data_IF_651322317548
#
_entry.id   IF_651322317548
#
_cell.length_a   1.000
_cell.length_b   1.000
_cell.length_c   1.000
_cell.angle_alpha   90.00
_cell.angle_beta   90.00
_cell.angle_gamma   90.00
#
_symmetry.space_group_name_H-M   'P 1'
#
loop_
_entity.id
_entity.type
_entity.pdbx_description
1 polymer ?
#
# COMPACT_ATOMS: atom_id res chain seq x y z
N UNK A 1 16.61 -14.96 24.41
CA UNK A 1 17.16 -14.84 23.86
C UNK A 1 17.12 -15.11 21.88
N UNK A 2 17.51 -14.66 20.94
CA UNK A 2 17.27 -14.36 19.85
C UNK A 2 17.38 -16.04 19.43
N UNK A 3 16.31 -16.25 18.63
CA UNK A 3 16.16 -17.25 17.33
C UNK A 3 16.99 -17.75 16.53
N UNK A 4 17.73 -19.16 16.09
CA UNK A 4 18.18 -19.18 15.27
C UNK A 4 17.90 -18.59 13.94
N UNK A 5 16.52 -18.19 13.59
CA UNK A 5 16.03 -17.61 12.41
C UNK A 5 16.56 -16.16 12.28
N UNK A 6 16.85 -15.72 13.22
CA UNK A 6 17.26 -14.18 13.38
C UNK A 6 18.72 -14.08 12.83
N UNK A 7 19.71 -15.18 13.12
CA UNK A 7 21.09 -15.13 12.61
C UNK A 7 21.36 -15.33 11.20
N UNK A 8 20.32 -16.18 10.73
CA UNK A 8 20.12 -16.40 9.07
C UNK A 8 19.57 -15.28 8.37
N UNK A 9 18.53 -14.10 8.86
CA UNK A 9 18.30 -13.38 7.85
C UNK A 9 19.34 -11.99 8.30
N UNK A 10 19.75 -11.82 9.69
CA UNK A 10 21.00 -10.87 9.86
C UNK A 10 22.26 -11.08 8.52
N UNK A 11 22.70 -12.49 8.53
CA UNK A 11 23.88 -13.27 7.28
C UNK A 11 23.21 -12.22 6.22
N UNK A 12 21.27 -12.81 5.67
CA UNK A 12 21.25 -12.57 4.34
C UNK A 12 20.80 -10.37 4.41
N UNK A 13 21.77 -9.60 5.57
CA UNK A 13 21.56 -8.05 5.31
C UNK A 13 20.15 -7.76 5.30
N UNK A 14 18.93 -8.37 6.01
CA UNK A 14 17.21 -8.37 6.94
C UNK A 14 17.72 -8.22 8.18
N UNK A 15 17.34 -6.74 8.63
CA UNK A 15 17.06 -6.82 10.14
C UNK A 15 14.93 -7.12 10.60
N UNK A 16 15.20 -8.14 10.69
CA UNK A 16 13.51 -8.57 11.10
C UNK A 16 13.25 -7.93 12.06
N UNK A 17 11.83 -7.44 12.40
CA UNK A 17 10.85 -6.71 13.50
C UNK A 17 10.89 -7.83 14.21
N UNK A 18 9.82 -7.90 15.57
CA UNK A 18 9.22 -8.79 16.36
C UNK A 18 8.48 -10.22 15.93
N UNK A 19 8.28 -11.50 16.47
CA UNK A 19 7.79 -12.03 16.28
C UNK A 19 6.32 -12.23 15.68
N UNK A 20 5.62 -11.48 16.46
CA UNK A 20 4.62 -10.87 15.67
C UNK A 20 4.55 -10.57 13.94
N UNK A 21 5.49 -9.96 13.88
CA UNK A 21 5.38 -9.03 12.47
C UNK A 21 5.74 -10.25 11.68
N UNK A 22 6.77 -11.66 11.52
CA UNK A 22 6.93 -12.42 11.23
C UNK A 22 6.22 -13.18 10.78
N UNK A 23 5.22 -13.15 11.90
CA UNK A 23 3.95 -14.75 11.53
C UNK A 23 2.70 -13.73 10.19
N UNK A 24 2.88 -12.51 11.24
CA UNK A 24 2.23 -11.67 9.50
C UNK A 24 2.74 -11.53 8.49
N UNK A 25 4.07 -11.46 8.48
CA UNK A 25 4.29 -11.19 6.66
C UNK A 25 4.42 -13.04 6.16
N UNK A 26 4.84 -13.77 7.03
CA UNK A 26 4.37 -15.37 5.93
C UNK A 26 3.15 -15.76 5.86
N UNK A 27 2.14 -15.50 7.00
CA UNK A 27 0.66 -15.55 6.05
C UNK A 27 0.43 -14.56 5.22
N UNK A 28 0.57 -13.31 5.07
CA UNK A 28 0.68 -11.66 4.15
C UNK A 28 1.37 -13.32 2.77
N UNK A 29 2.37 -13.76 2.88
CA UNK A 29 3.06 -14.06 1.35
C UNK A 29 2.63 -15.65 1.15
N UNK A 30 1.84 -16.00 2.51
CA UNK A 30 1.23 -17.49 1.79
C UNK A 30 0.42 -17.00 0.87
N UNK A 31 -0.57 -16.17 1.32
CA UNK A 31 -1.79 -15.49 0.82
C UNK A 31 -1.63 -14.99 -0.43
N UNK A 32 -0.58 -14.55 -1.10
CA UNK A 32 0.04 -13.56 -1.85
C UNK A 32 0.68 -15.03 -3.10
N UNK A 33 1.31 -15.94 -2.76
CA UNK A 33 1.32 -16.84 -3.16
C UNK A 33 0.19 -17.86 -3.86
N UNK A 34 -0.57 -17.75 -2.71
CA UNK A 34 -2.59 -18.26 -3.17
C UNK A 34 -3.46 -17.59 -4.06
N UNK A 35 -2.63 -16.56 -4.14
CA UNK A 35 -3.65 -15.60 -4.95
C UNK A 35 -4.95 -15.02 -4.12
N UNK A 36 -4.61 -15.50 -3.43
CA UNK A 36 -5.62 -15.30 -1.84
C UNK A 36 -6.31 -13.94 -1.93
N UNK A 37 -6.97 -12.96 -1.50
CA UNK A 37 -7.58 -11.46 -1.82
C UNK A 37 -7.37 -11.37 -0.45
N UNK A 38 -6.64 -9.71 -0.17
CA UNK A 38 -6.94 -9.70 1.74
C UNK A 38 -7.89 -9.83 2.50
N UNK A 39 -8.02 -10.26 3.37
CA UNK A 39 -8.97 -10.00 5.00
C UNK A 39 -9.94 -8.58 4.55
N UNK A 40 -10.69 -9.19 5.20
CA UNK A 40 -11.60 -7.79 4.95
C UNK A 40 -12.34 -7.53 6.00
N UNK A 41 -12.07 -8.32 7.37
CA UNK A 41 -12.94 -8.04 8.52
C UNK A 41 -12.44 -6.66 9.08
N UNK A 42 -12.93 -6.17 10.08
CA UNK A 42 -12.94 -5.03 10.44
C UNK A 42 -11.45 -4.84 11.06
N UNK A 43 -10.41 -4.25 11.78
CA UNK A 43 -9.32 -4.34 12.47
C UNK A 43 -9.18 -2.95 13.03
N UNK A 44 -8.85 -3.28 14.85
CA UNK A 44 -9.03 -1.82 15.32
C UNK A 44 -9.79 -0.65 15.24
N UNK A 45 -11.36 -1.12 14.96
CA UNK A 45 -12.34 -0.13 14.77
C UNK A 45 -12.58 0.31 13.70
N UNK A 46 -11.67 -0.15 12.30
CA UNK A 46 -11.70 -0.16 10.76
C UNK A 46 -12.45 -0.45 10.36
N UNK A 47 -13.52 -0.55 9.38
CA UNK A 47 -14.17 -1.19 8.11
C UNK A 47 -13.65 -0.73 7.20
N UNK A 48 -12.92 -1.93 6.38
CA UNK A 48 -12.50 -1.74 4.94
C UNK A 48 -13.96 -1.48 3.77
N UNK A 49 -15.01 -1.81 3.94
CA UNK A 49 -15.90 -2.12 3.48
C UNK A 49 -17.08 -0.80 3.37
N UNK A 50 -16.62 0.27 4.61
CA UNK A 50 -17.69 1.06 4.86
C UNK A 50 -18.05 2.16 3.55
N UNK A 51 -17.60 2.07 2.42
CA UNK A 51 -17.79 2.53 1.20
C UNK A 51 -18.21 1.91 -0.39
N UNK A 52 -18.50 0.42 -0.11
CA UNK A 52 -18.16 -0.31 -1.19
C UNK A 52 -19.41 -0.89 -1.61
N UNK A 53 -19.91 -0.99 -2.98
CA UNK A 53 -21.32 -1.12 -3.33
C UNK A 53 -20.41 -2.68 -3.74
N UNK A 54 -21.67 -3.40 -3.37
CA UNK A 54 -21.60 -4.96 -3.70
C UNK A 54 -21.78 -5.48 -5.04
N UNK A 55 -22.23 -4.38 -6.06
CA UNK A 55 -22.48 -4.59 -7.57
C UNK A 55 -20.68 -5.07 -8.25
N UNK A 56 -19.92 -4.47 -7.71
CA UNK A 56 -18.38 -3.77 -7.64
C UNK A 56 -17.75 -4.67 -7.63
N UNK A 57 -18.20 -5.50 -6.52
CA UNK A 57 -17.44 -7.17 -6.59
C UNK A 57 -17.65 -8.07 -7.03
N UNK A 58 -19.17 -8.23 -7.80
CA UNK A 58 -19.12 -9.31 -8.60
C UNK A 58 -18.60 -9.41 -9.97
N UNK A 59 -18.74 -8.34 -10.98
CA UNK A 59 -18.45 -7.48 -11.85
C UNK A 59 -17.31 -7.69 -12.18
N UNK A 60 -15.97 -7.80 -10.90
CA UNK A 60 -14.70 -8.24 -11.14
C UNK A 60 -14.08 -9.38 -11.57
N UNK A 61 -14.87 -10.43 -10.50
CA UNK A 61 -14.46 -11.70 -10.56
C UNK A 61 -14.87 -12.36 -12.17
N UNK A 62 -16.45 -11.80 -12.58
CA UNK A 62 -16.71 -11.69 -13.49
C UNK A 62 -15.68 -11.92 -14.81
N UNK A 63 -15.03 -10.50 -14.95
CA UNK A 63 -14.46 -9.74 -16.38
C UNK A 63 -12.71 -10.90 -16.04
N UNK A 64 -12.14 -11.19 -15.15
CA UNK A 64 -11.20 -11.67 -14.97
C UNK A 64 -11.13 -13.21 -15.55
N UNK A 65 -12.31 -14.03 -15.33
CA UNK A 65 -12.26 -15.18 -16.12
C UNK A 65 -12.89 -14.84 -17.83
N UNK A 66 -13.61 -14.01 -17.91
CA UNK A 66 -14.16 -14.05 -19.17
C UNK A 66 -12.99 -13.13 -20.53
N UNK A 67 -11.62 -12.76 -19.78
CA UNK A 67 -10.74 -12.07 -20.17
C UNK A 67 -9.74 -13.64 -20.56
N UNK A 68 -9.72 -14.43 -19.50
CA UNK A 68 -8.86 -15.63 -19.81
C UNK A 68 -9.46 -16.63 -20.69
N UNK A 69 -10.66 -16.96 -21.15
CA UNK A 69 -11.57 -17.41 -22.06
C UNK A 69 -11.44 -16.92 -23.30
N UNK A 70 -11.43 -15.67 -22.75
CA UNK A 70 -11.27 -14.74 -24.52
C UNK A 70 -9.92 -14.40 -25.08
N UNK A 71 -8.83 -14.50 -24.65
CA UNK A 71 -7.26 -15.14 -25.11
C UNK A 71 -6.93 -16.36 -25.31
N UNK A 72 -7.51 -17.29 -25.31
CA UNK A 72 -7.19 -18.41 -25.65
C UNK A 72 -8.48 -18.73 -26.79
N UNK A 73 -9.28 -18.44 -26.88
CA UNK A 73 -10.15 -18.06 -28.14
C UNK A 73 -9.55 -17.14 -28.92
N UNK A 74 -9.55 -16.28 -29.04
CA UNK A 74 -8.66 -15.14 -29.92
C UNK A 74 -7.38 -15.87 -30.75
N UNK A 75 -6.98 -16.50 -29.92
CA UNK A 75 -5.09 -16.75 -30.47
C UNK A 75 -5.95 -18.28 -31.33
N UNK A 76 -6.58 -19.14 -30.75
CA UNK A 76 -7.06 -20.28 -31.49
C UNK A 76 -7.71 -19.90 -32.54
N UNK A 77 -8.15 -18.95 -33.24
CA UNK A 77 -8.82 -18.70 -34.19
C UNK A 77 -8.48 -17.58 -34.88
N UNK A 78 -7.37 -16.69 -34.59
CA UNK A 78 -6.45 -16.18 -35.54
C UNK A 78 -5.22 -17.20 -36.20
N UNK A 79 -4.71 -18.24 -35.19
CA UNK A 79 -4.12 -19.39 -36.06
C UNK A 79 -4.90 -20.20 -37.26
N UNK A 80 -6.44 -20.34 -36.37
CA UNK A 80 -7.35 -21.38 -37.60
C UNK A 80 -7.36 -20.33 -38.71
N UNK A 81 -7.24 -19.09 -39.09
CA UNK A 81 -7.31 -18.22 -39.87
C UNK A 81 -5.93 -18.29 -41.32
N UNK A 82 -5.25 -18.18 -40.22
CA UNK A 82 -3.66 -17.94 -40.80
C UNK A 82 -2.89 -19.45 -41.20
N UNK A 83 -3.49 -20.60 -40.55
CA UNK A 83 -2.51 -21.92 -41.30
C UNK A 83 -3.81 -22.60 -41.87
N UNK A 84 -3.10 -23.26 -43.10
CA UNK A 84 -4.21 -23.94 -43.15
C UNK A 84 -4.86 -25.14 -42.58
N UNK A 85 -6.05 -25.94 -42.84
CA UNK A 85 -6.25 -27.47 -41.82
C UNK A 85 -5.34 -27.99 -41.60
N UNK A 86 -4.45 -28.91 -42.42
CA UNK A 86 -3.20 -29.70 -42.17
C UNK A 86 -2.30 -28.72 -40.63
N UNK A 87 -1.70 -28.14 -40.99
CA UNK A 87 -1.04 -27.33 -40.16
C UNK A 87 -1.77 -27.11 -38.61
N UNK A 88 -2.73 -26.41 -38.71
CA UNK A 88 -3.66 -26.21 -37.68
C UNK A 88 -3.85 -27.35 -37.16
N UNK A 89 -4.22 -28.53 -37.03
CA UNK A 89 -4.07 -29.92 -36.62
C UNK A 89 -3.06 -30.06 -35.98
N UNK A 90 -1.43 -30.09 -36.41
CA UNK A 90 -0.47 -30.44 -35.68
C UNK A 90 0.06 -29.26 -35.00
N UNK A 91 -0.22 -28.17 -34.93
CA UNK A 91 0.57 -27.12 -34.34
C UNK A 91 -0.49 -26.50 -32.95
N UNK A 92 -1.83 -26.66 -33.13
CA UNK A 92 -2.49 -26.21 -32.27
C UNK A 92 -2.59 -26.49 -30.85
N UNK A 93 -1.93 -27.58 -30.55
CA UNK A 93 -1.73 -28.58 -29.02
C UNK A 93 -0.39 -27.89 -28.66
N UNK A 94 0.78 -26.70 -29.59
CA UNK A 94 1.80 -25.93 -29.39
C UNK A 94 1.39 -24.91 -29.01
N UNK A 95 0.54 -24.21 -29.91
CA UNK A 95 0.10 -23.00 -29.43
C UNK A 95 -0.56 -22.40 -28.03
N UNK A 96 -0.74 -23.49 -26.95
CA UNK A 96 -1.24 -23.55 -25.64
C UNK A 96 -0.22 -23.35 -25.30
N UNK A 97 0.86 -23.93 -25.05
CA UNK A 97 2.05 -23.84 -24.28
C UNK A 97 2.43 -22.12 -24.17
N UNK A 98 3.13 -21.56 -25.19
CA UNK A 98 3.55 -20.40 -24.57
C UNK A 98 2.33 -19.55 -24.06
N UNK A 99 0.93 -19.96 -24.66
CA UNK A 99 -0.15 -18.75 -23.97
C UNK A 99 0.23 -19.08 -22.81
N UNK A 100 -0.10 -20.30 -21.97
CA UNK A 100 -0.12 -20.86 -20.37
C UNK A 100 1.53 -20.10 -20.17
N UNK A 101 2.72 -19.95 -20.69
CA UNK A 101 4.08 -19.96 -20.09
C UNK A 101 4.13 -18.28 -19.97
N UNK A 102 3.49 -17.52 -20.67
CA UNK A 102 3.24 -16.13 -20.62
C UNK A 102 2.09 -15.70 -19.73
N UNK A 103 1.44 -16.42 -19.52
CA UNK A 103 0.09 -16.05 -18.30
C UNK A 103 0.98 -16.84 -16.75
N UNK A 104 1.79 -17.83 -16.73
CA UNK A 104 2.14 -18.02 -15.88
C UNK A 104 3.54 -17.55 -15.29
N UNK A 105 4.23 -16.91 -16.33
CA UNK A 105 5.32 -15.68 -16.08
C UNK A 105 4.17 -14.17 -15.84
N UNK A 106 3.37 -14.02 -16.02
CA UNK A 106 2.58 -12.99 -15.19
C UNK A 106 2.11 -12.93 -14.50
N UNK A 107 1.24 -14.14 -13.97
CA UNK A 107 1.25 -14.41 -12.26
C UNK A 107 2.43 -14.15 -11.15
N UNK A 108 3.69 -14.93 -11.61
CA UNK A 108 4.56 -14.87 -11.26
C UNK A 108 4.88 -13.94 -10.60
N UNK A 109 5.27 -12.67 -11.61
CA UNK A 109 5.74 -11.32 -11.79
C UNK A 109 4.87 -10.67 -11.07
N UNK A 110 3.77 -10.60 -11.01
CA UNK A 110 2.28 -10.13 -9.76
C UNK A 110 2.77 -10.54 -8.32
N UNK A 111 2.58 -11.81 -8.18
CA UNK A 111 3.39 -12.51 -6.70
C UNK A 111 4.13 -11.73 -6.70
N UNK A 112 5.57 -12.37 -7.15
CA UNK A 112 6.30 -11.43 -6.46
C UNK A 112 6.66 -10.21 -6.36
N UNK A 113 5.93 -9.44 -6.85
CA UNK A 113 5.98 -7.82 -6.55
C UNK A 113 4.98 -7.32 -5.15
N UNK A 114 4.36 -8.21 -5.64
CA UNK A 114 3.18 -8.31 -3.88
C UNK A 114 4.04 -8.52 -2.70
N UNK A 115 4.65 -9.60 -3.30
CA UNK A 115 5.52 -10.38 -1.77
C UNK A 115 6.58 -9.18 -1.90
N UNK A 116 7.36 -8.93 -2.67
CA UNK A 116 8.55 -7.65 -1.87
C UNK A 116 7.85 -6.95 -1.47
N UNK A 117 6.18 -6.20 -1.93
CA UNK A 117 5.47 -5.01 -0.82
C UNK A 117 5.93 -5.55 0.50
N UNK A 118 5.06 -6.40 0.68
CA UNK A 118 4.81 -7.30 2.16
C UNK A 118 5.96 -7.12 2.78
N UNK A 119 7.15 -7.82 2.26
CA UNK A 119 8.28 -7.80 2.75
C UNK A 119 8.69 -6.34 3.41
N UNK A 120 8.79 -5.74 2.23
CA UNK A 120 9.39 -4.61 2.52
C UNK A 120 8.23 -3.39 3.55
N UNK A 121 7.14 -3.80 3.32
CA UNK A 121 6.35 -2.91 4.45
C UNK A 121 6.93 -2.44 5.66
N UNK A 122 6.97 -3.73 6.64
CA UNK A 122 7.54 -3.28 8.22
C UNK A 122 8.45 -2.16 8.32
N UNK A 123 9.51 -2.37 7.55
CA UNK A 123 10.99 -2.04 8.20
C UNK A 123 10.35 -0.03 7.10
N UNK A 124 9.48 -0.05 6.26
CA UNK A 124 8.98 1.48 5.38
C UNK A 124 7.92 1.66 6.50
N UNK A 125 7.08 1.44 7.74
CA UNK A 125 6.84 1.81 8.41
C UNK A 125 7.46 2.65 9.16
N UNK A 126 8.10 1.92 9.87
CA UNK A 126 9.30 2.10 11.23
C UNK A 126 10.01 3.18 10.45
N UNK A 127 10.34 3.47 9.54
CA UNK A 127 11.17 4.37 9.34
C UNK A 127 10.22 5.64 8.83
N UNK A 128 9.08 5.75 8.59
CA UNK A 128 8.31 6.75 8.01
C UNK A 128 7.82 7.05 9.51
N UNK A 129 7.64 6.56 10.32
CA UNK A 129 7.53 6.40 11.30
C UNK A 129 8.14 7.29 12.62
N UNK A 130 9.30 7.47 12.36
CA UNK A 130 10.44 7.74 13.55
C UNK A 130 11.00 9.15 12.26
N UNK A 131 10.60 9.08 11.29
CA UNK A 131 10.57 10.63 10.62
C UNK A 131 9.26 11.85 10.90
N UNK A 132 8.18 11.04 11.22
CA UNK A 132 6.97 11.59 11.43
C UNK A 132 6.43 11.74 12.86
N UNK A 133 6.87 11.30 13.71
CA UNK A 133 6.69 11.31 15.10
C UNK A 133 7.96 11.40 15.86
N UNK A 134 8.58 11.88 15.04
CA UNK A 134 9.98 12.98 15.78
C UNK A 134 10.10 13.44 16.75
N UNK A 135 9.06 13.92 16.80
CA UNK A 135 8.33 15.23 17.71
C UNK A 135 7.04 14.76 18.38
N UNK A 136 7.32 14.95 19.67
CA UNK A 136 5.60 14.47 20.41
C UNK A 136 4.26 15.32 19.56
N UNK A 137 3.43 14.44 19.59
CA UNK A 137 1.96 15.11 18.71
C UNK A 137 1.21 15.51 19.88
N UNK A 138 0.48 16.84 19.59
CA UNK A 138 -0.52 16.58 21.03
C UNK A 138 -1.98 15.98 20.53
N UNK A 139 -2.72 15.75 21.47
CA UNK A 139 -3.80 14.81 21.19
C UNK A 139 -4.25 14.55 19.87
N UNK A 140 -4.89 16.01 20.02
CA UNK A 140 -5.73 15.88 18.61
C UNK A 140 -4.85 15.61 17.19
N UNK A 141 -3.68 15.40 17.18
CA UNK A 141 -2.69 15.21 15.89
C UNK A 141 -2.44 13.94 15.77
N UNK A 142 -2.31 13.13 17.39
CA UNK A 142 -2.41 11.76 17.02
C UNK A 142 -3.45 11.18 16.89
N UNK A 143 -5.02 12.11 16.92
CA UNK A 143 -6.79 11.63 16.41
C UNK A 143 -6.30 11.38 15.09
N UNK A 144 -5.78 12.82 14.35
CA UNK A 144 -5.26 13.12 13.17
C UNK A 144 -4.66 12.12 12.63
N UNK A 145 -3.60 11.65 13.52
CA UNK A 145 -2.87 10.44 12.18
C UNK A 145 -3.07 9.31 12.59
N UNK A 146 -4.14 8.82 13.08
CA UNK A 146 -4.70 6.91 13.25
C UNK A 146 -5.65 7.54 11.91
N UNK A 147 -6.54 8.42 12.32
CA UNK A 147 -7.55 8.65 11.33
C UNK A 147 -6.85 9.32 9.46
N UNK A 148 -5.50 9.31 9.45
CA UNK A 148 -4.93 9.16 8.27
C UNK A 148 -5.16 8.10 7.34
N UNK A 149 -4.05 7.21 8.31
CA UNK A 149 -4.28 6.09 8.48
C UNK A 149 -5.47 4.93 7.96
N UNK A 150 -6.41 5.22 8.79
CA UNK A 150 -7.99 4.38 8.62
C UNK A 150 -8.97 4.75 7.56
N UNK A 151 -8.52 6.54 6.77
CA UNK A 151 -9.26 6.71 6.08
C UNK A 151 -8.66 6.36 4.73
N UNK A 152 -7.23 6.15 4.92
CA UNK A 152 -6.87 5.41 3.31
C UNK A 152 -7.28 3.80 3.22
N UNK A 153 -7.32 3.39 4.26
CA UNK A 153 -7.46 1.50 4.46
C UNK A 153 -9.37 1.68 3.60
N UNK A 154 -9.97 2.62 4.43
CA UNK A 154 -11.34 2.78 3.89
C UNK A 154 -11.70 3.39 2.10
N UNK A 155 -10.75 4.15 2.02
CA UNK A 155 -11.02 4.56 0.67
C UNK A 155 -10.44 3.33 -0.06
N UNK A 156 -9.24 2.83 0.15
CA UNK A 156 -8.97 1.58 -0.83
C UNK A 156 -9.62 0.30 -0.69
N UNK A 157 -10.72 0.09 0.50
CA UNK A 157 -11.48 -0.63 0.55
C UNK A 157 -11.22 -2.18 0.39
N UNK A 158 -9.78 -1.62 1.27
CA UNK A 158 -8.96 -3.17 2.01
C UNK A 158 -7.92 -2.74 2.73
N UNK A 159 -7.80 -4.04 3.83
CA UNK A 159 -6.92 -4.17 4.76
C UNK A 159 -5.64 -4.65 4.31
N UNK A 160 -4.87 -4.21 3.23
CA UNK A 160 -3.59 -4.73 2.98
C UNK A 160 -2.42 -4.55 4.05
N UNK A 161 -1.61 -6.20 4.42
CA UNK A 161 -0.96 -6.48 5.38
C UNK A 161 -0.23 -5.23 5.47
N UNK A 162 0.41 -4.29 4.86
CA UNK A 162 1.42 -2.99 5.26
C UNK A 162 0.78 -1.73 5.72
N UNK A 163 -0.97 -1.36 5.69
CA UNK A 163 -1.48 -0.47 6.28
C UNK A 163 -2.06 -1.52 7.98
N UNK A 164 -2.27 -2.64 7.81
CA UNK A 164 -2.46 -3.07 9.42
C UNK A 164 -1.50 -2.80 10.16
N UNK A 165 0.15 -2.93 9.75
CA UNK A 165 0.96 -2.77 10.16
C UNK A 165 0.76 -1.11 10.40
N UNK A 166 1.44 -0.30 9.36
CA UNK A 166 0.88 1.34 9.89
C UNK A 166 -0.30 1.06 10.79
N UNK A 167 -1.32 1.09 10.67
CA UNK A 167 -2.20 1.31 11.97
C UNK A 167 -1.99 0.82 13.53
N UNK A 168 -1.23 -0.15 13.38
CA UNK A 168 -1.18 -0.94 14.59
C UNK A 168 0.26 -0.51 15.18
N UNK A 169 1.18 -0.31 14.24
CA UNK A 169 2.67 0.69 15.06
C UNK A 169 2.40 2.22 15.26
N UNK A 170 0.96 2.82 14.67
CA UNK A 170 0.64 4.44 14.91
C UNK A 170 0.35 4.32 16.02
N UNK A 171 -0.50 3.16 16.41
CA UNK A 171 -1.92 3.63 17.77
C UNK A 171 -0.54 2.95 18.75
N UNK A 172 -0.10 2.16 18.85
CA UNK A 172 1.45 1.51 19.20
C UNK A 172 2.50 2.99 19.77
N UNK A 173 2.56 4.25 18.95
CA UNK A 173 3.47 4.97 19.56
C UNK A 173 2.94 5.72 19.47
N UNK A 174 1.39 6.29 19.80
CA UNK A 174 0.43 7.38 19.57
C UNK A 174 -0.57 7.07 20.88
N UNK A 175 -0.30 5.62 21.26
CA UNK A 175 -1.54 5.63 22.45
C UNK A 175 -2.70 5.01 21.18
N UNK A 176 -3.42 4.39 21.74
CA UNK A 176 -5.12 3.98 21.37
C UNK A 176 -6.30 5.41 21.38
N UNK A 177 -6.30 5.72 20.02
CA UNK A 177 -7.19 6.05 20.14
C UNK A 177 -8.71 5.93 20.38
N UNK A 178 -9.70 6.18 21.25
CA UNK A 178 -10.99 5.83 21.73
C UNK A 178 -12.38 6.24 20.86
N UNK A 179 -11.92 7.23 19.91
CA UNK A 179 -12.71 7.84 19.12
C UNK A 179 -13.63 6.91 18.17
N UNK A 180 -14.58 7.18 18.59
CA UNK A 180 -15.98 6.46 17.39
C UNK A 180 -15.81 7.39 15.86
N UNK A 181 -15.88 6.28 14.83
CA UNK A 181 -15.69 6.99 13.50
C UNK A 181 -14.08 7.21 12.72
N UNK A 182 -13.05 6.29 13.55
CA UNK A 182 -11.62 6.45 13.06
C UNK A 182 -11.37 6.60 11.54
N UNK A 183 -12.30 5.74 10.95
CA UNK A 183 -12.87 5.63 9.49
C UNK A 183 -13.51 6.50 8.51
N UNK A 184 -13.63 7.77 8.95
CA UNK A 184 -14.48 8.44 8.48
C UNK A 184 -13.71 9.99 7.94
N UNK A 185 -13.53 9.72 6.41
CA UNK A 185 -12.41 10.49 5.25
C UNK A 185 -12.86 12.48 5.93
N UNK A 186 -13.88 12.67 6.01
CA UNK A 186 -14.52 13.79 6.15
C UNK A 186 -13.97 14.28 7.61
N UNK A 187 -14.07 13.52 8.67
CA UNK A 187 -13.88 13.87 9.79
C UNK A 187 -12.20 14.23 10.36
N UNK A 188 -11.49 12.92 9.76
CA UNK A 188 -10.34 13.74 9.26
C UNK A 188 -10.11 14.88 8.44
N UNK A 189 -10.14 15.22 7.31
CA UNK A 189 -10.10 15.90 6.97
C UNK A 189 -10.52 17.55 7.61
N UNK A 190 -11.51 17.53 8.54
CA UNK A 190 -12.00 18.45 9.60
C UNK A 190 -10.87 18.79 10.74
N UNK A 191 -10.21 17.67 11.05
CA UNK A 191 -9.44 17.03 12.06
C UNK A 191 -8.06 18.26 11.65
N UNK A 192 -7.73 17.56 10.45
CA UNK A 192 -6.13 18.39 10.26
C UNK A 192 -6.51 19.94 9.60
N UNK A 193 -7.76 20.02 9.19
CA UNK A 193 -7.92 22.09 9.38
C UNK A 193 -7.61 22.37 10.54
N UNK A 194 -7.62 21.62 11.44
CA UNK A 194 -8.09 22.46 12.87
C UNK A 194 -6.02 22.59 13.48
N UNK A 195 -5.83 21.35 12.71
CA UNK A 195 -4.49 21.53 13.44
C UNK A 195 -3.41 22.57 13.04
N UNK A 196 -2.59 23.09 14.20
CA UNK A 196 -1.32 23.86 13.63
C UNK A 196 -0.27 23.19 12.48
N UNK A 197 0.24 24.26 11.65
CA UNK A 197 0.93 23.75 10.92
C UNK A 197 2.40 22.83 10.98
N UNK A 198 3.11 23.11 12.25
CA UNK A 198 3.73 21.81 12.54
C UNK A 198 2.95 20.43 12.88
N UNK A 199 2.04 20.44 13.34
CA UNK A 199 1.32 19.45 13.69
C UNK A 199 0.55 18.57 12.42
N UNK A 200 0.27 19.64 11.54
CA UNK A 200 -0.13 19.04 10.44
C UNK A 200 0.74 18.14 9.41
N UNK A 201 2.00 18.71 9.11
CA UNK A 201 3.05 18.16 8.76
C UNK A 201 3.43 16.72 9.00
N UNK A 202 3.69 16.58 10.05
CA UNK A 202 3.81 14.65 9.93
C UNK A 202 2.23 14.12 9.97
N UNK A 203 1.06 14.91 10.14
CA UNK A 203 0.23 13.82 9.63
C UNK A 203 0.11 13.43 8.21
N UNK A 204 0.22 14.61 7.55
CA UNK A 204 -0.15 14.55 6.26
C UNK A 204 1.76 13.38 5.27
N UNK A 205 2.49 13.39 6.40
CA UNK A 205 3.67 12.24 5.97
C UNK A 205 3.25 10.94 6.03
N UNK A 206 2.14 10.65 7.09
CA UNK A 206 1.59 9.48 8.10
C UNK A 206 0.34 8.80 6.50
N UNK A 207 0.23 10.00 6.46
CA UNK A 207 -1.11 10.27 5.46
C UNK A 207 -0.17 9.94 4.06
N UNK A 208 0.88 10.18 3.72
CA UNK A 208 1.60 9.70 2.27
C UNK A 208 2.32 8.51 2.51
N UNK A 209 2.85 8.06 3.52
CA UNK A 209 3.56 6.93 3.66
C UNK A 209 2.19 5.92 3.45
N UNK A 210 0.78 6.18 4.39
CA UNK A 210 -0.52 4.86 4.09
C UNK A 210 -1.25 5.04 2.42
N UNK A 211 -0.53 6.03 1.62
CA UNK A 211 -0.95 6.21 0.44
C UNK A 211 0.14 5.14 -0.24
N UNK A 212 0.69 5.10 -0.42
CA UNK A 212 2.06 4.31 -1.39
C UNK A 212 2.42 2.83 -0.61
N UNK A 213 1.62 2.61 0.68
CA UNK A 213 2.82 1.38 1.17
C UNK A 213 1.55 -0.14 0.57
N UNK A 214 0.83 0.14 -0.55
CA UNK A 214 0.52 -0.88 -0.94
C UNK A 214 0.71 -1.25 -2.59
N UNK A 215 1.53 -0.04 -2.99
CA UNK A 215 2.59 0.19 -4.01
C UNK A 215 0.98 0.54 -5.23
N UNK A 216 0.14 1.21 -5.04
CA UNK A 216 -0.89 1.76 -5.72
C UNK A 216 -1.14 3.52 -5.06
N UNK A 217 -0.70 3.97 -6.36
CA UNK A 217 -1.32 5.43 -6.10
C UNK A 217 -2.45 6.22 -6.75
N UNK A 218 -3.71 5.93 -6.90
CA UNK A 218 -5.06 5.92 -7.74
C UNK A 218 -5.23 7.23 -7.78
N UNK A 219 -6.61 7.57 -9.10
CA UNK A 219 -7.07 9.14 -9.12
C UNK A 219 -7.27 9.35 -7.57
N UNK A 220 -7.79 8.42 -6.64
CA UNK A 220 -8.83 8.83 -5.72
C UNK A 220 -7.56 9.23 -4.72
N UNK A 221 -6.33 8.52 -4.38
CA UNK A 221 -5.53 8.45 -3.94
C UNK A 221 -4.81 10.54 -3.61
N UNK A 222 -4.59 10.05 -4.93
CA UNK A 222 -4.24 11.85 -5.84
C UNK A 222 -5.26 13.25 -4.61
N UNK A 223 -6.90 12.71 -5.27
CA UNK A 223 -7.96 13.54 -4.80
C UNK A 223 -7.60 13.70 -3.40
N UNK A 224 -7.71 12.64 -2.49
CA UNK A 224 -7.43 12.83 -1.17
C UNK A 224 -6.33 13.62 -0.52
N UNK A 225 -5.02 13.12 -1.09
CA UNK A 225 -3.79 13.95 -1.11
C UNK A 225 -3.74 15.65 -0.94
N UNK A 226 -4.53 15.78 -2.57
CA UNK A 226 -4.85 17.50 -3.18
C UNK A 226 -5.90 17.91 -1.99
N UNK A 227 -6.71 17.15 -1.28
CA UNK A 227 -7.90 18.01 -0.53
C UNK A 227 -6.97 17.98 0.84
N UNK A 228 -6.45 17.08 1.13
CA UNK A 228 -5.32 17.50 2.41
C UNK A 228 -4.19 18.56 2.52
N UNK A 229 -3.61 18.61 1.22
CA UNK A 229 -2.20 19.55 1.00
C UNK A 229 -3.31 20.93 0.90
N UNK A 230 -4.66 21.37 0.44
CA UNK A 230 -5.21 21.93 0.10
C UNK A 230 -5.79 23.15 1.78
N UNK A 231 -5.37 22.25 2.67
CA UNK A 231 -6.09 22.40 4.09
C UNK A 231 -4.50 22.88 4.33
N UNK A 232 -3.59 22.28 4.51
CA UNK A 232 -2.28 22.30 5.21
C UNK A 232 -1.06 22.30 4.20
N UNK A 233 -1.38 23.66 3.52
CA UNK A 233 -0.06 23.69 1.96
C UNK A 233 1.16 23.32 2.75
N UNK A 234 1.89 22.16 1.63
CA UNK A 234 2.83 22.22 1.43
C UNK A 234 3.12 21.86 0.07
N UNK A 235 4.18 22.64 -0.65
CA UNK A 235 4.52 22.29 -1.80
C UNK A 235 4.99 21.29 -2.37
N UNK A 236 4.07 20.80 -3.61
CA UNK A 236 4.41 19.89 -4.55
C UNK A 236 4.49 18.22 -3.69
N UNK A 237 3.35 18.41 -2.87
CA UNK A 237 3.15 17.25 -1.86
C UNK A 237 2.56 15.81 -2.64
N UNK A 238 1.73 15.84 -3.73
CA UNK A 238 0.92 15.19 -4.26
C UNK A 238 1.67 14.24 -4.98
N UNK A 239 2.90 15.40 -5.69
CA UNK A 239 3.57 14.61 -7.09
C UNK A 239 4.80 14.12 -6.13
N UNK A 240 5.25 14.75 -5.10
CA UNK A 240 6.22 13.92 -4.39
C UNK A 240 5.56 12.24 -3.86
N UNK A 241 4.41 12.60 -3.40
CA UNK A 241 3.73 10.75 -3.20
C UNK A 241 3.72 9.78 -4.00
N UNK A 242 3.67 10.41 -5.54
CA UNK A 242 4.58 9.91 -6.69
C UNK A 242 5.30 9.42 -7.18
N UNK A 243 6.20 9.66 -6.70
CA UNK A 243 7.79 9.56 -6.62
C UNK A 243 8.07 8.63 -5.54
N UNK A 244 7.64 9.10 -4.51
CA UNK A 244 7.86 8.09 -2.91
C UNK A 244 7.48 7.00 -3.65
N UNK A 245 5.92 6.69 -4.57
CA UNK A 245 5.85 5.24 -4.40
C UNK A 245 6.10 4.88 -5.49
N UNK A 246 7.14 5.25 -6.52
CA UNK A 246 8.04 4.33 -7.53
C UNK A 246 9.40 4.22 -6.68
N UNK A 247 10.21 4.93 -5.95
CA UNK A 247 11.01 4.28 -5.74
C UNK A 247 10.89 3.16 -4.35
N UNK A 248 9.79 3.38 -3.12
CA UNK A 248 9.26 1.83 -3.05
C UNK A 248 8.94 1.00 -3.25
N UNK A 249 8.46 0.74 -4.77
CA UNK A 249 7.79 -0.13 -5.32
C UNK A 249 9.21 -0.66 -6.26
N UNK A 250 10.03 0.22 -6.47
CA UNK A 250 11.70 -0.54 -7.21
C UNK A 250 12.31 -1.00 -5.84
N UNK A 251 12.04 -0.78 -4.60
CA UNK A 251 13.37 -1.31 -3.55
C UNK A 251 14.13 -0.42 -2.48
N UNK A 252 13.73 0.71 -2.87
CA UNK A 252 14.60 1.83 -2.18
C UNK A 252 14.56 2.62 -1.07
N UNK A 253 13.13 2.01 -0.62
CA UNK A 253 12.57 2.44 1.00
C UNK A 253 12.46 3.83 0.44
N UNK A 254 11.35 4.02 1.48
CA UNK A 254 10.95 5.49 1.85
C UNK A 254 11.55 7.09 2.03
N UNK A 255 12.56 6.64 3.15
CA UNK A 255 13.53 7.40 4.09
C UNK A 255 14.30 8.58 3.04
N UNK A 256 14.73 8.23 1.88
CA UNK A 256 15.29 8.97 1.19
C UNK A 256 14.49 10.38 0.54
N UNK A 257 12.99 9.53 0.42
CA UNK A 257 12.18 10.47 -0.36
C UNK A 257 11.66 11.49 0.93
N UNK A 258 11.37 10.86 1.76
CA UNK A 258 10.93 11.52 2.97
C UNK A 258 11.59 12.33 3.54
N UNK A 259 13.09 12.15 4.10
CA UNK A 259 13.92 13.16 4.51
C UNK A 259 14.28 14.38 3.76
N UNK A 260 13.78 14.17 2.38
CA UNK A 260 15.16 15.09 1.06
C UNK A 260 13.54 16.48 1.28
N UNK A 261 12.05 15.54 1.26
CA UNK A 261 11.53 16.74 1.17
C UNK A 261 11.28 17.57 2.43
N UNK A 262 10.63 16.34 3.90
CA UNK A 262 9.86 17.17 5.15
C UNK A 262 10.82 17.38 5.96
N UNK A 263 12.20 16.74 6.21
CA UNK A 263 13.68 17.27 6.87
C UNK A 263 13.92 18.85 6.71
N UNK A 264 14.08 19.22 5.25
CA UNK A 264 14.43 20.46 5.14
C UNK A 264 13.85 21.81 5.18
N UNK A 265 12.65 21.82 5.95
CA UNK A 265 12.33 22.94 5.99
C UNK A 265 11.94 23.38 7.60
N UNK A 266 12.77 22.94 8.24
CA UNK A 266 12.82 22.50 10.08
C UNK A 266 14.17 23.44 10.35
N UNK A 267 14.87 23.05 9.04
CA UNK A 267 16.62 24.32 9.43
C UNK A 267 16.83 25.54 8.77
N UNK A 268 15.18 26.30 8.75
CA UNK A 268 15.68 27.92 8.52
C UNK A 268 15.13 28.48 10.22
N UNK A 269 16.60 28.71 10.91
CA UNK A 269 16.01 29.50 12.17
C UNK A 269 15.55 30.75 11.63
N UNK A 270 14.41 31.34 12.20
CA UNK A 270 13.67 31.94 12.14
C UNK A 270 15.08 33.43 13.29
N UNK A 271 15.20 34.46 11.94
CA UNK A 271 15.90 35.84 13.12
C UNK A 271 17.59 35.77 12.48
N UNK A 272 17.38 36.74 11.46
CA UNK A 272 18.26 37.73 11.58
C UNK A 272 17.72 38.59 10.48
N UNK A 273 17.06 40.34 10.83
CA UNK A 273 16.83 40.97 10.69
C UNK A 273 16.71 42.10 11.72
#
# INVERSE_FOLDING_TARGET
MPGRHQRLARAAGLDLGEEDTDDQVAAALARAALELPDPREPVLGVDPNREISGWRLVAVSGLYKLKIALSSFLAKAVLRRALGRAVVRSWLPFVGVPITALWNAAVAFKVLREARLRVMGPSAVEAALDIALAQPLSPAARDAAARAVATTIVKKHRMHPNHRTLLERVQARIGTSDDADLDDPAVFLRALQALPRAEAQPVLQILATALVLDGRFSRRDRALMQAAEALAPEPDLSDAVGHLRREFVRGHGIEGVLMGRFTHQAREPAGRY
#
